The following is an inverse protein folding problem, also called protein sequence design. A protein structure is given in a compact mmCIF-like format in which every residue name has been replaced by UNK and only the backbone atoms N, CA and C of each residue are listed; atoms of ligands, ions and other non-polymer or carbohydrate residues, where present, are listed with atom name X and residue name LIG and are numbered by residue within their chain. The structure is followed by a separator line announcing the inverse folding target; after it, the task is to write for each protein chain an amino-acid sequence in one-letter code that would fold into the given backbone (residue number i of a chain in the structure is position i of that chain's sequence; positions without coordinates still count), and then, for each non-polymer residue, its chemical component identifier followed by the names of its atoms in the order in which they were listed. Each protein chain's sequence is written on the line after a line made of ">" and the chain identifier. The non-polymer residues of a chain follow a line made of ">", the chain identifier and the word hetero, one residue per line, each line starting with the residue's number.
data_IF_412315728276
#
_entry.id   IF_412315728276
#
_cell.length_a   1.000
_cell.length_b   1.000
_cell.length_c   1.000
_cell.angle_alpha   90.00
_cell.angle_beta   90.00
_cell.angle_gamma   90.00
#
_symmetry.space_group_name_H-M   'P 1'
#
loop_
_entity.id
_entity.type
_entity.pdbx_description
1 polymer ?
#
# COMPACT_ATOMS: atom_id res chain seq x y z
N UNK A 1 12.71 3.25 -14.77
CA UNK A 1 11.81 2.67 -13.99
C UNK A 1 11.82 3.19 -12.87
N UNK A 2 10.69 3.76 -11.78
CA UNK A 2 10.80 3.63 -9.97
C UNK A 2 10.04 2.76 -9.98
N UNK A 3 9.98 2.26 -8.84
CA UNK A 3 8.73 1.57 -7.71
C UNK A 3 8.12 1.86 -7.42
N UNK A 4 6.63 1.75 -8.03
CA UNK A 4 6.14 2.58 -6.94
C UNK A 4 4.80 1.53 -6.71
N UNK A 5 5.07 0.24 -5.88
CA UNK A 5 4.02 -0.57 -4.96
C UNK A 5 4.96 -1.70 -4.95
N UNK A 6 4.54 -2.85 -4.15
CA UNK A 6 4.82 -4.16 -4.21
C UNK A 6 3.39 -4.50 -3.18
N UNK A 7 3.32 -5.98 -4.06
CA UNK A 7 2.30 -6.91 -3.82
C UNK A 7 2.94 -7.96 -2.62
N UNK A 8 2.93 -7.93 -1.45
CA UNK A 8 3.07 -9.16 -0.90
C UNK A 8 2.33 -10.25 -0.19
N UNK A 9 3.03 -11.61 0.20
CA UNK A 9 1.94 -12.26 0.66
C UNK A 9 2.14 -12.02 2.78
N UNK A 10 0.78 -11.69 2.75
CA UNK A 10 1.06 -11.54 4.49
C UNK A 10 0.09 -12.86 5.23
N UNK A 11 -0.31 -13.00 6.77
CA UNK A 11 -0.18 -13.93 7.16
C UNK A 11 -1.12 -15.44 6.31
N UNK A 12 -2.30 -14.91 5.57
CA UNK A 12 -3.10 -14.90 5.34
C UNK A 12 -3.91 -15.13 3.56
N UNK A 13 -3.97 -14.17 3.09
CA UNK A 13 -3.83 -13.22 1.93
C UNK A 13 -2.66 -12.65 1.44
N UNK A 14 -2.98 -11.81 -0.40
CA UNK A 14 -1.86 -11.24 -0.92
C UNK A 14 -2.28 -9.38 -0.05
N UNK A 15 -1.38 -8.79 0.14
CA UNK A 15 -1.89 -7.52 0.60
C UNK A 15 -0.31 -6.63 -0.40
N UNK A 16 -1.19 -5.52 -0.62
CA UNK A 16 -1.02 -4.56 -1.39
C UNK A 16 -0.43 -3.08 -1.05
N UNK A 17 0.66 -2.43 -1.21
CA UNK A 17 0.73 -1.11 -1.16
C UNK A 17 1.44 -0.38 -2.19
N UNK A 18 1.12 0.51 -2.58
CA UNK A 18 1.37 1.84 -3.68
C UNK A 18 1.12 2.97 -3.38
N UNK A 19 1.96 3.48 -4.73
CA UNK A 19 2.00 4.89 -4.53
C UNK A 19 1.83 5.41 -5.57
N UNK A 20 0.67 6.62 -5.86
CA UNK A 20 0.28 7.52 -6.77
C UNK A 20 0.72 8.52 -7.41
N UNK A 21 0.81 8.95 -8.75
CA UNK A 21 1.03 10.29 -8.71
C UNK A 21 1.33 11.24 -7.78
N UNK A 22 0.43 11.58 -7.58
CA UNK A 22 0.30 12.65 -6.25
C UNK A 22 1.35 12.21 -4.86
N UNK A 23 1.88 11.13 -4.69
CA UNK A 23 2.52 10.75 -3.57
C UNK A 23 1.61 9.98 -2.32
N UNK A 24 0.49 9.89 -2.81
CA UNK A 24 -0.46 9.08 -1.54
C UNK A 24 -0.11 7.42 -1.81
N UNK A 25 -0.40 7.38 -0.38
CA UNK A 25 0.00 6.06 -0.44
C UNK A 25 -1.60 5.34 -0.12
N UNK A 26 -1.71 4.17 -0.52
CA UNK A 26 -2.79 3.45 -0.69
C UNK A 26 -2.14 1.89 0.03
N UNK A 27 -3.53 1.42 0.84
CA UNK A 27 -3.21 0.09 1.13
C UNK A 27 -4.89 -0.39 1.01
N UNK A 28 -3.95 -1.92 0.11
CA UNK A 28 -5.20 -3.00 -0.07
C UNK A 28 -4.44 -4.18 0.49
N UNK A 29 -5.74 -4.93 1.53
CA UNK A 29 -5.48 -6.43 2.48
C UNK A 29 -6.50 -7.07 1.72
N UNK A 30 -7.24 -7.03 -0.14
CA UNK A 30 -7.24 -7.97 -0.86
C UNK A 30 -8.78 -9.03 0.29
N UNK A 31 -9.11 -8.51 1.69
CA UNK A 31 -9.69 -9.49 2.39
C UNK A 31 -10.93 -8.53 3.26
N UNK A 32 -10.52 -7.53 3.77
CA UNK A 32 -11.03 -6.63 5.27
C UNK A 32 -11.43 -5.49 4.31
N UNK A 33 -10.76 -5.16 3.63
CA UNK A 33 -11.48 -3.45 2.26
C UNK A 33 -12.04 -4.17 1.22
N UNK A 34 -12.58 -5.40 0.75
CA UNK A 34 -13.42 -6.04 -0.31
C UNK A 34 -13.04 -5.21 -1.57
N UNK A 35 -11.97 -4.95 -1.83
CA UNK A 35 -11.83 -5.09 -3.49
C UNK A 35 -10.54 -3.30 -3.28
N UNK A 36 -11.03 -2.80 -2.39
CA UNK A 36 -11.05 -1.11 -2.17
C UNK A 36 -9.62 -1.01 -1.53
N UNK A 37 -9.20 -0.37 -1.87
CA UNK A 37 -7.61 0.17 -1.11
C UNK A 37 -7.74 1.82 -0.37
N UNK A 38 -7.18 1.47 0.48
CA UNK A 38 -7.27 2.74 1.75
C UNK A 38 -6.27 3.72 1.92
N UNK A 39 -6.44 5.04 1.81
CA UNK A 39 -5.27 5.67 1.81
C UNK A 39 -4.31 6.08 3.03
N UNK A 40 -3.56 6.06 3.32
CA UNK A 40 -2.43 5.26 4.79
C UNK A 40 -1.77 6.91 4.49
N UNK A 41 -1.54 7.76 3.52
CA UNK A 41 -1.39 9.25 3.89
C UNK A 41 -0.03 9.84 2.38
N UNK A 42 0.66 10.77 2.67
CA UNK A 42 1.92 10.95 2.11
C UNK A 42 2.64 10.12 2.03
N UNK A 43 3.69 9.84 0.74
CA UNK A 43 4.78 9.04 1.64
C UNK A 43 6.06 9.19 2.12
N UNK A 44 5.84 11.23 1.79
CA UNK A 44 6.91 11.60 2.97
C UNK A 44 6.83 11.54 4.16
N UNK A 45 5.49 11.08 4.95
CA UNK A 45 4.80 11.37 6.31
C UNK A 45 4.90 9.58 6.85
N UNK A 46 4.96 8.67 5.98
CA UNK A 46 5.22 7.38 6.47
C UNK A 46 6.54 6.89 6.99
N UNK A 47 6.34 6.52 8.35
CA UNK A 47 7.78 5.97 9.10
C UNK A 47 7.56 5.17 8.49
N UNK A 48 9.11 4.35 7.50
CA UNK A 48 9.51 3.60 6.70
C UNK A 48 10.52 2.88 7.21
N UNK A 49 11.05 3.35 8.77
CA UNK A 49 11.75 2.61 9.50
C UNK A 49 11.55 0.76 10.12
N UNK A 50 11.68 -0.24 9.83
CA UNK A 50 11.12 -1.24 10.26
C UNK A 50 11.45 -1.64 11.52
#
# INVERSE_FOLDING_TARGET
>A
YRLAGIVYYGTFHFTARYVNADRTVWFNDGLVHGKRACQEGSISEIDLSL
#
